data_IF_025128412799
#
_entry.id   IF_025128412799
#
_cell.length_a   1.000
_cell.length_b   1.000
_cell.length_c   1.000
_cell.angle_alpha   90.00
_cell.angle_beta   90.00
_cell.angle_gamma   90.00
#
_symmetry.space_group_name_H-M   'P 1'
#
loop_
_entity.id
_entity.type
_entity.pdbx_description
1 polymer ?
#
# COMPACT_ATOMS: atom_id res chain seq x y z
N UNK A 1 -0.20 -38.73 -1.50
CA UNK A 1 -1.56 -39.32 -1.99
C UNK A 1 -2.28 -37.71 -1.47
N UNK A 2 -3.78 -37.75 -1.82
CA UNK A 2 -4.27 -36.57 -0.78
C UNK A 2 -5.44 -36.54 -0.49
N UNK A 3 -5.79 -35.58 0.68
CA UNK A 3 -7.33 -36.18 1.55
C UNK A 3 -7.86 -34.37 1.86
N UNK A 4 -8.86 -34.90 1.29
CA UNK A 4 -10.28 -33.52 2.12
C UNK A 4 -10.73 -33.93 3.36
N UNK A 5 -10.81 -33.51 4.56
CA UNK A 5 -11.25 -34.02 5.48
C UNK A 5 -12.01 -32.81 6.33
N UNK A 6 -12.87 -33.28 7.58
CA UNK A 6 -12.87 -31.97 8.54
C UNK A 6 -12.13 -32.50 9.96
N UNK A 7 -12.05 -31.48 10.75
CA UNK A 7 -11.65 -31.12 12.16
C UNK A 7 -12.88 -30.79 12.96
N UNK A 8 -12.75 -32.07 13.64
CA UNK A 8 -14.11 -31.58 14.51
C UNK A 8 -13.75 -31.77 16.04
N UNK A 9 -13.33 -30.86 16.70
CA UNK A 9 -13.73 -31.15 18.29
C UNK A 9 -15.35 -30.41 18.84
N UNK A 10 -15.71 -31.41 18.97
CA UNK A 10 -16.83 -31.40 19.57
C UNK A 10 -18.30 -31.87 18.69
N UNK A 11 -19.35 -31.55 18.93
CA UNK A 11 -20.64 -32.42 18.59
C UNK A 11 -21.28 -31.35 17.26
N UNK A 12 -21.39 -31.62 16.01
CA UNK A 12 -21.67 -31.05 14.89
C UNK A 12 -22.41 -29.67 15.49
N UNK A 13 -23.06 -29.21 16.46
CA UNK A 13 -24.43 -28.68 16.49
C UNK A 13 -24.05 -27.19 17.95
N UNK A 14 -23.16 -27.35 18.17
CA UNK A 14 -22.99 -26.60 19.05
C UNK A 14 -21.30 -25.99 19.65
N UNK A 15 -20.67 -24.64 19.34
CA UNK A 15 -19.54 -23.97 19.31
C UNK A 15 -18.09 -25.07 19.37
N UNK A 16 -18.67 -25.95 18.41
CA UNK A 16 -17.21 -27.20 18.23
C UNK A 16 -16.01 -26.08 17.16
N UNK A 17 -14.71 -26.05 17.18
CA UNK A 17 -13.94 -25.56 16.47
C UNK A 17 -14.11 -27.22 15.51
N UNK A 18 -14.74 -26.55 14.06
CA UNK A 18 -14.90 -27.06 12.99
C UNK A 18 -13.76 -26.88 12.06
N UNK A 19 -13.19 -27.41 11.15
CA UNK A 19 -12.64 -26.94 9.90
C UNK A 19 -12.41 -27.87 8.91
N UNK A 20 -12.58 -27.51 7.92
CA UNK A 20 -12.37 -28.25 6.82
C UNK A 20 -10.80 -28.28 5.93
N UNK A 21 -10.01 -29.31 5.73
CA UNK A 21 -8.77 -29.51 5.32
C UNK A 21 -8.92 -29.94 3.83
N UNK A 22 -7.91 -29.58 3.32
CA UNK A 22 -7.47 -29.87 2.10
C UNK A 22 -5.59 -30.17 2.20
N UNK A 23 -5.16 -31.33 2.18
CA UNK A 23 -4.04 -31.57 2.88
C UNK A 23 -3.53 -32.41 1.36
N UNK A 24 -1.91 -32.74 1.55
CA UNK A 24 -1.24 -33.50 0.85
C UNK A 24 0.04 -34.63 1.52
N UNK A 25 0.23 -35.45 0.90
CA UNK A 25 1.30 -36.25 1.45
C UNK A 25 2.67 -36.22 0.88
N UNK A 26 3.63 -35.85 0.82
CA UNK A 26 5.05 -35.78 0.61
C UNK A 26 5.89 -36.79 0.25
N UNK A 27 4.97 -38.51 0.67
CA UNK A 27 5.84 -39.80 1.01
C UNK A 27 6.28 -40.11 2.22
N UNK A 28 6.67 -39.01 3.62
CA UNK A 28 6.91 -39.07 4.69
C UNK A 28 5.53 -39.03 5.65
N UNK A 29 4.88 -37.81 5.36
CA UNK A 29 3.94 -37.44 6.31
C UNK A 29 2.63 -36.64 5.31
N UNK A 30 1.45 -36.35 6.12
CA UNK A 30 0.45 -35.81 5.54
C UNK A 30 -0.02 -34.39 5.71
N UNK A 31 0.24 -33.37 5.01
CA UNK A 31 0.67 -31.79 5.71
C UNK A 31 -1.03 -30.80 4.74
N UNK A 32 -1.41 -30.48 5.69
CA UNK A 32 -2.45 -29.53 5.33
C UNK A 32 -2.19 -28.45 4.34
N UNK A 33 -2.76 -28.45 3.21
CA UNK A 33 -2.01 -27.08 2.44
C UNK A 33 -3.04 -25.64 2.37
N UNK A 34 -4.42 -26.48 2.61
CA UNK A 34 -5.29 -25.16 2.69
C UNK A 34 -6.60 -25.83 3.94
N UNK A 35 -6.40 -24.48 4.59
CA UNK A 35 -7.77 -25.19 5.22
C UNK A 35 -9.08 -23.81 5.42
N UNK A 36 -10.23 -23.99 5.81
CA UNK A 36 -11.15 -23.25 6.10
C UNK A 36 -11.55 -23.32 7.83
N UNK A 37 -11.51 -22.13 8.59
CA UNK A 37 -11.75 -22.13 9.88
C UNK A 37 -13.06 -22.31 10.19
N UNK A 38 -13.47 -22.43 11.67
CA UNK A 38 -14.65 -21.74 11.80
C UNK A 38 -15.50 -21.06 11.84
N UNK A 39 -14.81 -20.05 11.52
CA UNK A 39 -15.50 -18.68 11.10
C UNK A 39 -15.28 -18.29 9.28
N UNK A 40 -15.04 -19.45 8.87
CA UNK A 40 -15.15 -19.30 7.27
C UNK A 40 -13.87 -18.56 6.78
N UNK A 41 -13.28 -18.64 7.62
CA UNK A 41 -11.57 -17.50 7.10
C UNK A 41 -10.96 -18.95 6.13
N UNK A 42 -10.20 -18.73 5.15
CA UNK A 42 -9.52 -19.75 4.25
C UNK A 42 -7.79 -18.90 4.86
N UNK A 43 -7.40 -20.40 4.94
CA UNK A 43 -5.85 -20.51 5.39
C UNK A 43 -5.19 -21.25 4.66
N UNK A 44 -4.25 -20.67 3.75
CA UNK A 44 -3.13 -21.13 2.35
C UNK A 44 -1.76 -21.62 3.39
N UNK A 45 -1.43 -22.78 3.44
CA UNK A 45 0.18 -22.53 4.20
C UNK A 45 -0.10 -22.10 5.58
N UNK A 46 -0.63 -21.51 6.20
CA UNK A 46 -1.34 -21.33 7.41
C UNK A 46 -2.22 -22.12 8.25
N UNK A 47 -2.92 -22.43 9.31
CA UNK A 47 -3.83 -23.09 10.06
C UNK A 47 -4.59 -22.25 10.71
N UNK A 48 -3.86 -20.85 11.04
CA UNK A 48 -4.37 -19.62 11.81
C UNK A 48 -4.52 -18.93 10.91
N UNK A 49 -5.52 -18.39 9.71
CA UNK A 49 -5.95 -17.39 9.42
C UNK A 49 -6.50 -16.72 10.32
N UNK A 50 -6.15 -15.09 10.02
CA UNK A 50 -6.98 -14.09 10.87
C UNK A 50 -7.57 -12.81 10.24
N UNK A 51 -7.29 -13.51 8.91
CA UNK A 51 -8.72 -12.71 7.71
C UNK A 51 -9.11 -13.40 7.02
N UNK A 52 -9.79 -13.23 6.10
CA UNK A 52 -10.96 -13.81 5.29
C UNK A 52 -9.72 -14.48 4.48
N UNK A 53 -8.91 -14.44 4.09
CA UNK A 53 -8.19 -15.04 2.85
C UNK A 53 -6.59 -14.83 3.79
N UNK A 54 -5.41 -15.66 4.45
CA UNK A 54 -4.37 -15.93 4.82
C UNK A 54 -3.79 -16.48 4.11
N UNK A 55 -2.32 -16.10 3.38
CA UNK A 55 -1.69 -17.29 2.66
C UNK A 55 -0.02 -16.86 2.90
N UNK A 56 0.31 -18.10 3.59
CA UNK A 56 1.65 -17.86 3.74
C UNK A 56 2.22 -18.51 2.37
N UNK A 57 2.49 -17.64 1.89
CA UNK A 57 3.59 -17.97 0.61
C UNK A 57 3.15 -16.85 -0.96
N UNK A 58 3.55 -17.10 -1.73
CA UNK A 58 3.74 -15.98 -2.87
C UNK A 58 2.69 -16.40 -3.34
N UNK A 59 1.95 -15.08 -3.83
CA UNK A 59 0.43 -15.35 -4.87
C UNK A 59 1.15 -15.04 -6.11
N UNK A 60 0.80 -15.50 -7.35
CA UNK A 60 1.16 -15.34 -8.87
C UNK A 60 -0.16 -14.97 -9.72
N UNK A 61 -0.69 -13.50 -9.56
CA UNK A 61 -2.11 -13.85 -10.59
C UNK A 61 -2.08 -13.10 -11.98
N UNK A 62 -2.75 -13.08 -12.66
CA UNK A 62 -2.64 -12.38 -13.97
C UNK A 62 -3.06 -10.82 -13.90
N UNK A 63 -3.91 -10.36 -12.72
CA UNK A 63 -4.81 -9.54 -12.63
C UNK A 63 -5.34 -9.62 -11.03
N UNK A 64 -5.26 -8.66 -10.26
CA UNK A 64 -5.69 -7.97 -9.01
C UNK A 64 -6.80 -6.49 -9.08
N UNK A 65 -8.05 -6.67 -9.08
CA UNK A 65 -8.91 -5.60 -8.80
C UNK A 65 -8.97 -5.45 -7.14
N UNK A 66 -8.41 -4.41 -6.69
CA UNK A 66 -8.43 -3.90 -5.41
C UNK A 66 -9.76 -2.89 -5.41
N UNK A 67 -11.03 -2.92 -4.28
CA UNK A 67 -11.65 -2.14 -4.34
C UNK A 67 -11.13 -1.30 -2.84
N UNK A 68 -10.90 -0.20 -3.08
CA UNK A 68 -10.93 0.32 -1.61
C UNK A 68 -12.02 1.86 -1.87
N UNK A 69 -12.60 1.77 -0.66
CA UNK A 69 -13.15 3.25 -0.78
C UNK A 69 -12.62 4.63 -0.90
N UNK A 70 -11.43 4.72 -0.67
CA UNK A 70 -10.56 5.77 -0.39
C UNK A 70 -9.91 6.45 -1.49
N UNK A 71 -10.23 6.63 -3.32
CA UNK A 71 -9.54 7.10 -3.73
C UNK A 71 -8.74 8.24 -3.82
N UNK A 72 -7.47 9.03 -4.00
CA UNK A 72 -7.01 10.33 -3.36
C UNK A 72 -7.46 11.62 -4.50
N UNK A 73 -8.86 11.38 -5.00
CA UNK A 73 -9.06 12.64 -6.35
C UNK A 73 -9.38 14.05 -5.64
N UNK A 74 -9.31 14.36 -4.21
CA UNK A 74 -9.15 15.31 -3.48
C UNK A 74 -7.78 16.56 -3.59
N UNK A 75 -6.48 15.70 -3.89
CA UNK A 75 -5.43 16.88 -3.80
C UNK A 75 -5.60 17.27 -5.15
N UNK A 76 -6.55 17.75 -6.38
CA UNK A 76 -6.54 18.46 -7.26
C UNK A 76 -7.60 19.84 -6.79
N UNK A 77 -8.53 19.76 -5.47
CA UNK A 77 -9.75 20.53 -5.20
C UNK A 77 -8.52 21.73 -4.40
N UNK A 78 -9.76 22.97 -5.05
CA UNK A 78 -9.34 24.23 -4.53
C UNK A 78 -9.19 24.64 -3.26
N UNK A 79 -9.13 23.94 -2.30
CA UNK A 79 -9.17 23.94 -0.83
C UNK A 79 -7.88 23.00 -0.18
N UNK A 80 -7.23 22.28 -0.84
CA UNK A 80 -6.18 21.45 -0.59
C UNK A 80 -5.16 22.26 -0.48
N UNK A 81 -4.76 21.67 1.28
CA UNK A 81 -3.47 22.53 1.38
C UNK A 81 -2.37 21.23 1.05
N UNK A 82 -1.66 21.79 -0.14
CA UNK A 82 0.16 21.41 -0.61
C UNK A 82 1.12 21.30 0.45
N UNK A 83 1.26 20.64 1.02
CA UNK A 83 2.47 20.41 1.88
C UNK A 83 4.05 21.15 1.44
N UNK A 84 4.44 21.91 2.09
CA UNK A 84 5.81 22.93 1.52
C UNK A 84 7.08 21.73 1.68
N UNK A 85 7.84 22.24 0.67
CA UNK A 85 9.35 21.51 0.11
C UNK A 85 9.97 21.37 1.61
N UNK A 86 9.40 22.73 2.74
CA UNK A 86 10.65 22.78 3.87
C UNK A 86 9.88 22.04 4.55
N UNK A 87 8.59 21.82 4.77
CA UNK A 87 8.18 21.32 5.81
C UNK A 87 8.30 19.83 5.62
N UNK A 88 8.45 18.84 4.22
CA UNK A 88 8.83 17.86 3.84
C UNK A 88 9.63 17.22 3.87
N UNK A 89 10.85 17.68 3.86
CA UNK A 89 12.25 18.02 3.98
C UNK A 89 12.49 17.61 5.45
N UNK A 90 11.75 18.97 5.96
CA UNK A 90 11.85 18.73 7.79
C UNK A 90 11.92 17.17 7.95
N UNK A 91 10.38 17.00 7.93
CA UNK A 91 9.94 15.21 8.06
C UNK A 91 11.14 13.95 7.36
N UNK A 92 11.21 14.59 6.71
CA UNK A 92 12.43 13.22 5.78
C UNK A 92 13.60 13.54 6.89
N UNK A 93 14.52 14.31 6.99
CA UNK A 93 15.17 14.52 8.07
C UNK A 93 14.90 14.47 9.50
N UNK A 94 13.79 13.91 9.90
CA UNK A 94 13.31 13.48 11.32
C UNK A 94 13.04 12.13 11.50
N UNK A 95 12.18 11.97 10.29
CA UNK A 95 11.84 10.47 10.35
C UNK A 95 12.15 9.85 9.01
N UNK A 96 12.94 9.69 7.98
CA UNK A 96 13.37 8.74 7.14
C UNK A 96 12.75 8.40 6.20
N UNK A 97 11.71 8.97 5.86
CA UNK A 97 10.62 8.63 5.07
C UNK A 97 9.59 9.53 4.53
N UNK A 98 8.63 9.46 3.73
CA UNK A 98 7.68 10.65 2.76
C UNK A 98 6.46 10.37 4.03
N UNK A 99 6.17 11.82 4.44
CA UNK A 99 4.98 11.99 5.39
C UNK A 99 3.59 11.29 4.65
N UNK A 100 3.19 10.23 5.77
CA UNK A 100 1.87 9.41 4.96
C UNK A 100 2.08 7.99 4.20
N UNK A 101 3.77 8.29 4.36
CA UNK A 101 4.26 6.47 3.72
C UNK A 101 5.08 5.55 4.95
N UNK A 102 4.43 4.56 5.11
CA UNK A 102 4.78 4.04 6.19
C UNK A 102 5.82 3.47 6.49
N UNK A 103 7.10 3.52 7.67
CA UNK A 103 8.60 3.34 7.71
C UNK A 103 9.15 1.59 7.27
N UNK A 104 10.19 1.39 6.93
CA UNK A 104 10.57 0.42 6.59
C UNK A 104 10.49 -0.75 7.37
N UNK A 105 10.39 -0.59 8.74
CA UNK A 105 10.41 -1.07 9.89
C UNK A 105 8.89 -1.74 10.25
N UNK A 106 7.97 -0.49 9.97
CA UNK A 106 6.41 -0.08 10.41
C UNK A 106 6.21 -1.71 9.18
N UNK A 107 6.66 -1.48 7.80
CA UNK A 107 6.25 -2.50 6.82
C UNK A 107 6.99 -3.67 7.09
N UNK A 108 7.91 -3.85 7.24
CA UNK A 108 8.02 -5.25 7.98
C UNK A 108 7.76 -6.35 8.79
N UNK A 109 6.92 -5.40 10.08
CA UNK A 109 6.10 -5.70 11.24
C UNK A 109 4.78 -5.88 10.88
N UNK A 110 3.86 -5.13 9.69
CA UNK A 110 2.63 -5.07 9.82
C UNK A 110 2.36 -5.37 8.05
N UNK A 111 3.14 -5.61 7.76
CA UNK A 111 3.35 -5.78 5.97
C UNK A 111 2.98 -4.71 5.26
N UNK A 112 2.25 -4.37 4.40
CA UNK A 112 2.02 -3.56 3.20
C UNK A 112 0.22 -3.61 2.55
N UNK A 113 -0.97 -2.86 3.27
CA UNK A 113 -2.31 -2.92 2.00
C UNK A 113 -2.05 -2.44 0.90
N UNK A 114 -1.87 -3.38 -0.25
CA UNK A 114 -1.90 -3.16 -1.65
C UNK A 114 -2.54 -2.04 -2.32
N UNK A 115 -3.80 -1.84 -1.99
CA UNK A 115 -4.88 -0.85 -2.64
C UNK A 115 -4.58 0.26 -1.78
N UNK A 116 -4.30 0.80 -0.02
CA UNK A 116 -4.11 1.73 0.52
C UNK A 116 -2.63 2.42 -0.25
N UNK A 117 -1.69 1.52 -0.19
CA UNK A 117 -0.09 1.69 -0.30
C UNK A 117 -0.42 2.29 -2.10
N UNK A 118 -1.11 2.00 -3.09
CA UNK A 118 -1.18 2.64 -4.08
C UNK A 118 -2.11 3.92 -4.07
N UNK A 119 -2.81 4.05 -3.62
CA UNK A 119 -3.82 5.52 -2.93
C UNK A 119 -2.87 6.44 -2.69
N UNK A 120 -1.70 5.79 -1.67
CA UNK A 120 -1.02 6.86 -1.00
C UNK A 120 0.13 7.33 -1.68
N UNK A 121 0.94 6.57 -2.74
CA UNK A 121 1.54 6.43 -3.97
C UNK A 121 0.88 7.54 -4.83
N UNK A 122 -0.53 7.19 -5.29
CA UNK A 122 -1.12 8.10 -6.43
C UNK A 122 -1.08 9.86 -5.62
N UNK A 123 -1.45 9.77 -4.75
CA UNK A 123 -1.60 10.96 -3.95
C UNK A 123 -0.27 11.79 -3.60
N UNK A 124 1.03 11.02 -3.64
CA UNK A 124 2.17 11.64 -3.96
C UNK A 124 2.78 12.30 -5.26
N UNK A 125 1.91 11.46 -6.44
CA UNK A 125 2.22 11.85 -7.29
C UNK A 125 1.23 13.22 -7.80
N UNK A 126 0.41 13.31 -7.55
CA UNK A 126 -0.52 14.36 -7.87
C UNK A 126 -0.23 15.58 -6.96
N UNK A 127 0.42 15.41 -5.93
CA UNK A 127 0.85 16.64 -4.98
C UNK A 127 2.67 16.82 -5.83
N UNK A 128 3.04 16.04 -6.40
CA UNK A 128 4.48 15.98 -6.90
C UNK A 128 4.70 16.71 -8.40
N UNK A 129 3.08 16.59 -8.93
CA UNK A 129 2.62 17.04 -10.07
C UNK A 129 2.37 18.86 -9.78
N UNK A 130 1.60 18.92 -8.94
CA UNK A 130 1.50 20.54 -8.33
C UNK A 130 2.23 21.02 -8.08
N UNK A 131 3.47 20.75 -7.56
CA UNK A 131 5.17 21.21 -6.99
C UNK A 131 5.77 21.53 -8.51
N UNK A 132 5.72 20.43 -9.02
CA UNK A 132 6.51 20.76 -10.60
C UNK A 132 5.48 21.43 -11.38
N UNK A 133 4.33 21.92 -11.54
CA UNK A 133 3.84 23.09 -12.19
C UNK A 133 4.18 24.48 -11.42
N UNK A 134 3.83 24.62 -9.95
CA UNK A 134 4.44 25.56 -9.32
C UNK A 134 6.09 25.86 -9.59
N UNK A 135 6.81 24.76 -9.37
CA UNK A 135 8.37 25.23 -9.84
C UNK A 135 8.56 25.66 -11.81
N UNK A 136 7.96 24.99 -12.35
CA UNK A 136 7.86 25.61 -13.62
C UNK A 136 7.52 26.91 -13.96
N UNK A 137 6.20 27.11 -12.95
CA UNK A 137 6.00 29.04 -13.20
C UNK A 137 7.12 29.72 -12.70
N UNK A 138 7.63 28.98 -11.72
CA UNK A 138 8.86 30.09 -11.09
C UNK A 138 9.64 30.46 -11.77
N UNK A 139 10.34 29.15 -12.29
CA UNK A 139 11.57 29.22 -13.62
C UNK A 139 11.38 30.14 -15.17
N UNK A 140 9.54 30.30 -15.54
CA UNK A 140 9.33 30.99 -15.88
C UNK A 140 9.59 32.43 -16.02
N UNK A 141 9.29 32.60 -14.54
CA UNK A 141 9.12 34.32 -14.10
C UNK A 141 10.43 34.57 -13.92
N UNK A 142 11.83 33.78 -13.43
CA UNK A 142 13.11 34.07 -13.10
C UNK A 142 13.52 34.26 -14.32
N UNK A 143 13.23 33.50 -15.40
CA UNK A 143 13.39 33.89 -17.04
C UNK A 143 13.16 35.34 -17.67
N UNK A 144 11.92 35.55 -17.48
CA UNK A 144 11.29 36.86 -17.48
C UNK A 144 12.24 38.04 -16.99
N UNK A 145 12.21 37.72 -15.50
CA UNK A 145 13.16 38.73 -14.56
C UNK A 145 14.42 39.03 -15.06
N UNK A 146 15.46 37.86 -15.69
CA UNK A 146 17.13 38.00 -16.13
C UNK A 146 16.46 38.87 -17.23
N UNK A 147 15.96 38.73 -18.11
CA UNK A 147 15.92 39.26 -19.41
C UNK A 147 15.21 40.60 -19.68
N UNK A 148 14.64 41.34 -18.26
CA UNK A 148 14.49 42.48 -18.07
C UNK A 148 15.77 43.02 -17.42
N UNK A 149 16.01 42.45 -16.56
CA UNK A 149 17.99 42.79 -15.74
C UNK A 149 18.96 43.34 -17.07
N UNK A 150 18.87 41.95 -17.36
CA UNK A 150 19.92 42.39 -18.93
C UNK A 150 19.56 43.72 -19.74
N UNK A 151 18.55 43.70 -20.36
CA UNK A 151 17.77 45.00 -20.92
C UNK A 151 17.92 46.31 -20.09
N UNK A 152 18.08 46.39 -18.95
CA UNK A 152 18.59 47.43 -17.57
C UNK A 152 19.99 47.80 -18.12
N UNK A 153 21.02 46.37 -17.69
CA UNK A 153 22.22 46.48 -17.96
C UNK A 153 22.59 47.05 -19.50
N UNK A 154 22.22 47.00 -20.24
CA UNK A 154 22.42 47.29 -21.88
C UNK A 154 22.27 48.63 -21.83
N UNK A 155 20.97 49.27 -21.04
CA UNK A 155 20.88 50.70 -21.68
C UNK A 155 21.96 51.75 -20.73
N UNK A 156 22.75 51.03 -19.32
CA UNK A 156 23.49 51.97 -19.02
C UNK A 156 25.27 52.02 -19.40
N UNK A 157 24.98 51.21 -20.38
CA UNK A 157 26.39 51.08 -21.07
C UNK A 157 26.38 52.12 -22.48
#
# INVERSE_FOLDING_TARGET
MAYIGSNIQGEAAVNSSASLIFATSNGIGVYPRMEIDKDGNVGIGTSIPDVKLAVNGNIRAREIKVETANWPDYVFAKDYQLPSLKDTEKHINEKGHLPGIPSADEVKTNGVDLGDMNAKLLKKIEEMTLIMIQLNKQVQQQAETLKMQQKQLDKLK
#
